data_IF_768758239910
#
_entry.id   IF_768758239910
#
_cell.length_a   1.000
_cell.length_b   1.000
_cell.length_c   1.000
_cell.angle_alpha   90.00
_cell.angle_beta   90.00
_cell.angle_gamma   90.00
#
_symmetry.space_group_name_H-M   'P 1'
#
loop_
_entity.id
_entity.type
_entity.pdbx_description
1 polymer ?
#
# COMPACT_ATOMS: atom_id res chain seq x y z
N UNK A 1 -1.34 40.67 -8.47
CA UNK A 1 -1.44 39.28 -8.51
C UNK A 1 -0.26 38.63 -7.80
N UNK A 2 -0.17 38.22 -6.97
CA UNK A 2 1.08 37.48 -5.98
C UNK A 2 1.04 36.04 -7.22
N UNK A 3 2.49 35.48 -7.41
CA UNK A 3 2.54 34.45 -8.03
C UNK A 3 2.35 33.59 -7.62
N UNK A 4 1.84 32.19 -7.64
CA UNK A 4 1.98 31.41 -6.33
C UNK A 4 2.83 31.00 -6.38
N UNK A 5 3.02 30.39 -4.94
CA UNK A 5 4.84 30.02 -4.58
C UNK A 5 4.86 28.68 -4.53
N UNK A 6 6.13 29.03 -5.42
CA UNK A 6 6.42 27.56 -5.32
C UNK A 6 6.45 26.73 -4.73
N UNK A 7 5.60 25.54 -5.28
CA UNK A 7 5.67 24.50 -3.85
C UNK A 7 6.03 23.31 -4.50
N UNK A 8 7.42 23.14 -3.52
CA UNK A 8 8.03 22.11 -3.93
C UNK A 8 8.13 21.16 -2.80
N UNK A 9 8.30 20.01 -3.14
CA UNK A 9 7.82 18.81 -2.35
C UNK A 9 9.38 17.99 -2.28
N UNK A 10 9.60 18.15 -0.93
CA UNK A 10 11.20 17.53 -0.43
C UNK A 10 10.56 16.13 -0.77
N UNK A 11 10.02 15.54 0.32
CA UNK A 11 9.56 14.22 0.81
C UNK A 11 8.45 13.80 0.61
N UNK A 12 8.06 12.97 -0.21
CA UNK A 12 6.83 11.56 0.44
C UNK A 12 6.32 10.49 1.34
N UNK A 13 5.60 10.69 2.40
CA UNK A 13 5.68 9.11 2.92
C UNK A 13 4.04 8.45 2.52
N UNK A 14 4.35 7.19 1.98
CA UNK A 14 3.44 6.66 1.56
C UNK A 14 2.84 5.41 2.80
N UNK A 15 1.71 5.31 3.56
CA UNK A 15 0.98 4.38 4.92
C UNK A 15 0.49 2.96 3.90
N UNK A 16 0.97 2.35 4.00
CA UNK A 16 0.66 0.99 3.77
C UNK A 16 1.41 0.84 1.98
N UNK A 17 1.55 -0.83 1.58
CA UNK A 17 2.30 -1.10 0.86
C UNK A 17 1.67 -2.33 -0.07
N UNK A 18 0.66 -2.02 0.03
CA UNK A 18 -0.41 -2.88 -0.66
C UNK A 18 -0.38 -1.93 -2.32
N UNK A 19 -1.61 -2.99 -3.18
CA UNK A 19 -1.73 -2.36 -4.83
C UNK A 19 -1.98 -0.69 -5.04
N UNK A 20 -2.50 -0.07 -4.11
CA UNK A 20 -2.71 1.07 -3.99
C UNK A 20 -0.86 2.39 -3.52
N UNK A 21 -0.59 1.84 -2.62
CA UNK A 21 0.91 1.83 -2.44
C UNK A 21 2.12 2.07 -3.13
N UNK A 22 1.98 0.68 -4.08
CA UNK A 22 2.72 0.15 -4.55
C UNK A 22 2.75 1.21 -6.33
N UNK A 23 1.04 1.09 -6.63
CA UNK A 23 0.87 1.83 -7.78
C UNK A 23 1.50 3.43 -7.50
N UNK A 24 1.47 4.16 -6.28
CA UNK A 24 1.71 5.45 -5.71
C UNK A 24 3.34 5.51 -5.91
N UNK A 25 3.93 4.74 -5.34
CA UNK A 25 5.16 4.55 -5.06
C UNK A 25 6.01 4.58 -6.75
N UNK A 26 5.61 3.83 -7.77
CA UNK A 26 5.84 3.72 -8.71
C UNK A 26 5.64 4.66 -9.54
N UNK A 27 3.93 5.47 -9.55
CA UNK A 27 4.05 7.08 -10.05
C UNK A 27 5.04 7.82 -9.53
N UNK A 28 5.29 8.27 -8.23
CA UNK A 28 6.38 9.35 -8.03
C UNK A 28 7.66 8.72 -8.24
N UNK A 29 8.60 8.07 -8.47
CA UNK A 29 9.38 7.20 -8.77
C UNK A 29 9.50 7.79 -9.93
N UNK A 30 8.36 7.82 -11.08
CA UNK A 30 8.48 7.83 -12.25
C UNK A 30 8.02 9.57 -12.97
N UNK A 31 7.65 10.17 -11.72
CA UNK A 31 7.04 11.64 -12.47
C UNK A 31 8.38 12.41 -11.85
N UNK A 32 8.84 13.02 -13.55
CA UNK A 32 9.86 14.38 -13.91
C UNK A 32 9.24 15.86 -13.40
N UNK A 33 9.98 16.71 -12.93
CA UNK A 33 9.55 18.02 -12.36
C UNK A 33 9.03 19.17 -13.22
N UNK A 34 8.84 18.74 -14.33
CA UNK A 34 8.19 19.40 -15.55
C UNK A 34 6.80 18.68 -15.46
N UNK A 35 6.45 17.80 -14.86
CA UNK A 35 5.37 17.07 -14.82
C UNK A 35 5.05 15.67 -15.61
N UNK A 36 6.03 15.14 -16.31
CA UNK A 36 6.21 13.88 -17.42
C UNK A 36 6.66 13.06 -16.70
N UNK A 37 6.56 11.70 -17.37
CA UNK A 37 7.00 10.45 -16.85
C UNK A 37 8.63 10.36 -17.75
N UNK A 38 8.93 9.39 -16.51
CA UNK A 38 10.30 9.39 -17.21
C UNK A 38 10.43 7.85 -17.79
N UNK A 39 8.74 7.30 -17.81
CA UNK A 39 9.14 6.37 -18.65
C UNK A 39 9.09 6.42 -20.17
N UNK A 40 9.90 5.04 -20.87
CA UNK A 40 10.44 5.58 -22.44
C UNK A 40 9.10 3.88 -22.88
N UNK A 41 8.49 4.31 -23.80
CA UNK A 41 8.25 3.08 -24.43
C UNK A 41 8.60 3.36 -26.29
N UNK A 42 9.11 2.51 -26.96
CA UNK A 42 9.60 2.00 -28.31
C UNK A 42 8.18 2.17 -28.94
N UNK A 43 8.46 1.79 -30.66
CA UNK A 43 7.16 1.73 -31.28
C UNK A 43 6.30 0.78 -30.81
N UNK A 44 6.83 -0.26 -30.61
CA UNK A 44 6.07 -1.75 -30.25
C UNK A 44 5.08 -1.68 -28.87
N UNK A 45 5.79 -0.54 -28.42
CA UNK A 45 4.73 -0.39 -26.91
C UNK A 45 5.68 -1.21 -25.49
N UNK A 46 6.62 -1.42 -26.11
CA UNK A 46 7.59 -2.18 -25.22
C UNK A 46 8.04 -0.97 -24.48
N UNK A 47 8.79 -1.49 -22.79
CA UNK A 47 9.27 -0.70 -21.98
C UNK A 47 10.93 -0.51 -22.15
N UNK A 48 11.32 0.80 -22.28
CA UNK A 48 13.05 0.21 -22.78
C UNK A 48 13.34 0.50 -21.40
N UNK A 49 13.88 -0.59 -20.91
CA UNK A 49 14.57 -0.70 -19.45
C UNK A 49 15.95 -0.16 -19.83
N UNK A 50 16.81 0.46 -20.44
CA UNK A 50 17.88 0.86 -20.26
C UNK A 50 17.78 2.56 -19.94
N UNK A 51 16.46 3.06 -19.89
CA UNK A 51 16.29 4.59 -19.77
C UNK A 51 15.51 5.13 -18.67
N UNK A 52 15.57 3.79 -17.62
CA UNK A 52 14.65 3.88 -16.72
C UNK A 52 14.14 5.03 -15.56
N UNK A 53 15.62 5.11 -15.58
CA UNK A 53 16.28 6.26 -14.46
C UNK A 53 15.55 7.51 -14.40
N UNK A 54 14.95 7.73 -13.42
CA UNK A 54 14.25 9.49 -13.49
C UNK A 54 15.79 10.55 -13.19
N UNK A 55 16.32 10.86 -13.93
CA UNK A 55 17.60 11.87 -13.57
C UNK A 55 16.95 13.32 -13.06
N UNK A 56 15.76 13.90 -13.26
CA UNK A 56 15.04 15.12 -12.63
C UNK A 56 13.67 14.64 -12.10
N UNK A 57 14.07 14.03 -11.03
CA UNK A 57 12.58 13.58 -10.08
C UNK A 57 11.94 14.61 -9.63
N UNK A 58 10.39 14.65 -9.86
CA UNK A 58 9.67 15.65 -8.91
C UNK A 58 9.85 15.48 -7.34
N UNK A 59 9.95 14.25 -7.03
CA UNK A 59 9.81 13.67 -5.73
C UNK A 59 11.23 13.41 -5.04
N UNK A 60 12.39 14.19 -4.48
CA UNK A 60 13.82 13.36 -4.64
C UNK A 60 13.57 12.24 -3.28
N UNK A 61 12.65 12.19 -2.61
CA UNK A 61 12.36 11.22 -1.59
C UNK A 61 11.27 10.54 -1.00
N UNK A 62 11.16 9.33 -1.50
CA UNK A 62 9.70 8.80 -1.22
C UNK A 62 10.13 7.69 -0.40
N UNK A 63 9.31 7.52 0.89
CA UNK A 63 9.19 6.65 1.73
C UNK A 63 8.20 5.42 1.90
N UNK A 64 8.04 4.22 1.42
CA UNK A 64 6.91 3.83 1.55
C UNK A 64 6.90 3.29 3.07
N UNK A 65 5.98 2.86 3.59
CA UNK A 65 5.89 1.91 5.03
C UNK A 65 4.86 1.01 5.29
N UNK A 66 5.39 -0.04 5.67
CA UNK A 66 4.17 -0.97 5.43
C UNK A 66 4.20 -2.20 6.88
N UNK A 67 3.57 -2.21 7.45
CA UNK A 67 2.99 -2.76 8.34
C UNK A 67 3.54 -4.39 8.91
N UNK A 68 3.30 -5.11 7.96
CA UNK A 68 4.09 -6.61 7.51
C UNK A 68 4.91 -6.60 6.98
N UNK A 69 5.32 -7.82 7.24
CA UNK A 69 6.83 -7.94 6.79
C UNK A 69 6.78 -8.39 5.21
N UNK A 70 6.06 -7.91 4.59
CA UNK A 70 5.90 -7.62 2.61
C UNK A 70 5.17 -7.40 2.59
N UNK A 71 5.27 -6.67 1.12
CA UNK A 71 4.36 -5.84 0.41
C UNK A 71 3.67 -6.77 -0.20
N UNK A 72 2.29 -5.69 -0.84
CA UNK A 72 1.60 -6.53 -1.85
C UNK A 72 0.11 -6.66 -0.58
N UNK A 73 0.06 -5.91 0.65
CA UNK A 73 -1.18 -6.06 1.64
C UNK A 73 -1.75 -7.10 1.60
N UNK A 74 -2.99 -6.98 0.94
CA UNK A 74 -4.06 -8.71 0.83
C UNK A 74 -3.71 -9.87 -0.17
N UNK A 75 -2.76 -9.37 -0.88
CA UNK A 75 -2.44 -9.83 -1.76
C UNK A 75 -1.00 -11.18 -1.71
N UNK A 76 -0.26 -10.22 -0.25
CA UNK A 76 0.44 -10.86 0.22
C UNK A 76 0.15 -11.65 1.40
N UNK A 77 -0.78 -12.56 1.77
CA UNK A 77 -1.09 -13.70 2.90
C UNK A 77 0.54 -13.97 3.69
N UNK A 78 -0.27 -14.23 4.71
CA UNK A 78 0.81 -15.22 5.18
C UNK A 78 0.62 -16.60 5.36
N UNK A 79 1.50 -17.43 5.16
CA UNK A 79 1.41 -18.86 4.77
C UNK A 79 1.27 -19.44 6.27
N UNK A 80 2.33 -18.93 6.84
CA UNK A 80 2.45 -19.75 8.18
C UNK A 80 1.25 -19.56 9.30
N UNK A 81 0.47 -18.17 9.08
CA UNK A 81 -0.64 -17.65 9.93
C UNK A 81 -1.60 -17.29 8.50
N UNK A 82 -1.99 -18.22 7.82
CA UNK A 82 -3.39 -18.00 7.12
C UNK A 82 -4.23 -16.54 8.04
N UNK A 83 -5.10 -16.40 7.40
CA UNK A 83 -5.93 -15.65 7.41
C UNK A 83 -6.97 -16.50 7.90
N UNK A 84 -8.29 -16.99 8.71
CA UNK A 84 -9.26 -17.31 8.93
C UNK A 84 -10.67 -17.09 8.96
N UNK A 85 -11.32 -17.20 7.89
CA UNK A 85 -12.96 -16.50 7.61
C UNK A 85 -13.34 -17.39 9.27
N UNK A 86 -13.92 -17.03 10.18
CA UNK A 86 -14.65 -17.52 10.83
C UNK A 86 -15.74 -18.26 10.36
N UNK A 87 -16.68 -19.76 10.67
CA UNK A 87 -17.19 -20.68 10.05
C UNK A 87 -18.44 -19.86 10.09
N UNK A 88 -18.82 -18.88 11.73
CA UNK A 88 -20.13 -18.64 11.28
C UNK A 88 -20.62 -17.52 10.21
N UNK A 89 -19.66 -16.51 9.76
CA UNK A 89 -19.68 -16.14 8.38
C UNK A 89 -20.42 -16.63 7.26
N UNK A 90 -19.78 -17.84 6.90
CA UNK A 90 -20.25 -18.60 5.96
C UNK A 90 -21.60 -19.23 6.22
N UNK A 91 -21.80 -19.55 7.80
CA UNK A 91 -23.36 -19.70 7.87
C UNK A 91 -24.43 -18.83 7.90
N UNK A 92 -24.10 -17.53 7.85
CA UNK A 92 -24.32 -16.75 7.65
C UNK A 92 -25.49 -16.26 6.52
N UNK A 93 -24.93 -17.37 5.39
CA UNK A 93 -25.50 -16.71 4.10
C UNK A 93 -25.04 -15.29 3.70
N UNK A 94 -24.61 -14.45 3.78
CA UNK A 94 -24.96 -13.20 3.53
C UNK A 94 -23.14 -12.31 2.82
N UNK A 95 -23.14 -13.17 1.63
CA UNK A 95 -22.17 -12.96 0.71
C UNK A 95 -22.27 -11.92 -0.04
N UNK A 96 -23.24 -11.02 -0.27
CA UNK A 96 -23.49 -9.96 -0.86
C UNK A 96 -23.67 -8.47 0.33
N UNK A 97 -23.27 -9.01 1.89
CA UNK A 97 -23.08 -7.72 2.53
C UNK A 97 -21.49 -7.97 3.03
N UNK A 98 -20.99 -6.66 2.68
CA UNK A 98 -19.54 -6.71 2.76
C UNK A 98 -19.47 -6.43 4.38
N UNK A 99 -20.22 -5.72 5.57
CA UNK A 99 -20.08 -5.57 6.40
C UNK A 99 -20.37 -6.26 8.16
N UNK A 100 -20.93 -7.48 8.03
CA UNK A 100 -21.24 -8.19 9.03
C UNK A 100 -19.66 -8.86 9.56
N UNK A 101 -18.65 -8.87 8.56
CA UNK A 101 -16.99 -9.23 8.80
C UNK A 101 -16.27 -8.75 8.68
N UNK A 102 -16.52 -7.25 9.49
CA UNK A 102 -15.05 -5.95 9.48
C UNK A 102 -13.51 -7.22 10.05
N UNK A 103 -13.46 -8.03 9.18
CA UNK A 103 -11.55 -9.00 9.40
C UNK A 103 -10.52 -8.37 10.54
N UNK A 104 -10.75 -6.99 9.90
CA UNK A 104 -9.64 -6.20 11.31
C UNK A 104 -10.32 -6.26 12.84
N UNK A 105 -11.58 -6.06 13.07
CA UNK A 105 -12.59 -5.75 14.47
C UNK A 105 -12.03 -7.08 15.11
N UNK A 106 -12.07 -8.23 14.62
CA UNK A 106 -12.17 -9.57 15.23
C UNK A 106 -10.65 -9.96 15.77
N UNK A 107 -9.19 -9.76 14.64
CA UNK A 107 -8.06 -10.00 15.13
C UNK A 107 -7.93 -8.69 16.48
N UNK A 108 -8.71 -7.67 16.33
CA UNK A 108 -8.21 -6.68 17.48
C UNK A 108 -8.95 -7.25 19.06
N UNK A 109 -9.79 -7.59 18.72
CA UNK A 109 -10.30 -8.47 20.13
C UNK A 109 -9.81 -9.62 20.50
N UNK A 110 -9.29 -10.41 19.61
CA UNK A 110 -8.41 -11.97 19.82
C UNK A 110 -6.81 -11.27 20.58
N UNK A 111 -6.45 -10.48 20.20
CA UNK A 111 -5.01 -9.71 20.91
C UNK A 111 -5.34 -8.95 22.21
N UNK A 112 -6.50 -8.35 22.48
CA UNK A 112 -6.82 -8.07 23.46
C UNK A 112 -7.00 -8.96 25.09
N UNK A 113 -7.78 -10.08 24.09
CA UNK A 113 -7.97 -11.52 25.29
C UNK A 113 -6.84 -12.24 25.56
N UNK A 114 -5.73 -12.24 24.60
CA UNK A 114 -4.46 -13.00 25.15
C UNK A 114 -3.47 -11.43 25.92
N UNK A 115 -3.13 -10.33 26.16
CA UNK A 115 -3.21 -9.59 27.22
C UNK A 115 -3.42 -9.69 28.41
N UNK A 116 -4.83 -9.76 28.51
CA UNK A 116 -5.72 -10.04 29.78
C UNK A 116 -5.38 -11.13 30.26
N UNK A 117 -4.87 -12.46 29.83
CA UNK A 117 -4.49 -14.07 30.52
C UNK A 117 -2.96 -13.50 31.53
N UNK A 118 -2.06 -12.77 30.86
CA UNK A 118 -1.10 -12.38 30.84
C UNK A 118 -0.95 -11.74 31.94
N UNK A 119 -1.56 -10.71 32.45
CA UNK A 119 -1.42 -9.68 33.23
C UNK A 119 -2.67 -10.26 34.97
N UNK A 120 -3.11 -11.89 34.65
CA UNK A 120 -3.84 -12.82 36.01
C UNK A 120 -2.54 -13.44 36.73
N UNK A 121 -0.94 -13.63 36.22
CA UNK A 121 -0.32 -14.21 36.74
C UNK A 121 1.19 -13.73 37.43
#
# INVERSE_FOLDING_TARGET
>A
MTKPENFHIKSVAIIGSGAAGLTTLFELLNTKKDGSTSLRYNDDGELENSKVENSDPAFPKVVAFEQGSRIGGIWAPSFDTPDVIPQEAFDSEKYDDPLPYNLRQHYHQKSKKVISRRSAL
#
